data_IF_539242484804
#
_entry.id   IF_539242484804
#
_cell.length_a   1.000
_cell.length_b   1.000
_cell.length_c   1.000
_cell.angle_alpha   90.00
_cell.angle_beta   90.00
_cell.angle_gamma   90.00
#
_symmetry.space_group_name_H-M   'P 1'
#
loop_
_entity.id
_entity.type
_entity.pdbx_description
1 polymer ?
#
# COMPACT_ATOMS: atom_id res chain seq x y z
N UNK A 1 2.64 -17.45 -3.96
CA UNK A 1 1.33 -17.94 -3.60
C UNK A 1 0.44 -17.87 -5.46
N UNK A 2 -0.04 -16.95 -5.92
CA UNK A 2 -0.82 -16.87 -7.43
C UNK A 2 0.25 -17.73 -8.54
N UNK A 3 1.52 -17.17 -8.72
CA UNK A 3 2.40 -17.70 -9.99
C UNK A 3 2.57 -19.38 -9.57
N UNK A 4 2.59 -19.73 -8.06
CA UNK A 4 3.06 -20.98 -7.48
C UNK A 4 1.67 -21.88 -7.97
N UNK A 5 0.52 -22.01 -7.84
CA UNK A 5 -1.12 -22.14 -7.79
C UNK A 5 -1.08 -22.39 -9.66
N UNK A 6 -1.12 -21.49 -10.13
CA UNK A 6 -1.14 -21.34 -11.77
C UNK A 6 -0.41 -22.59 -12.46
N UNK A 7 1.42 -22.51 -11.67
CA UNK A 7 2.01 -23.41 -12.23
C UNK A 7 1.86 -25.10 -11.69
N UNK A 8 1.01 -24.93 -10.91
CA UNK A 8 0.53 -26.32 -9.75
C UNK A 8 -0.46 -27.43 -10.72
N UNK A 9 -1.63 -26.08 -11.41
CA UNK A 9 -2.73 -26.22 -11.81
C UNK A 9 -4.05 -26.02 -10.94
N UNK A 10 -3.75 -25.30 -9.90
CA UNK A 10 -4.31 -25.24 -8.75
C UNK A 10 -5.45 -23.94 -9.17
N UNK A 11 -6.71 -24.27 -8.60
CA UNK A 11 -7.67 -22.47 -8.51
C UNK A 11 -6.62 -21.54 -8.00
N UNK A 12 -6.78 -20.59 -8.23
CA UNK A 12 -6.35 -19.21 -7.89
C UNK A 12 -6.60 -19.27 -6.59
N UNK A 13 -5.65 -18.42 -5.76
CA UNK A 13 -6.05 -18.06 -4.36
C UNK A 13 -6.87 -17.10 -4.45
N UNK A 14 -7.69 -16.57 -3.21
CA UNK A 14 -8.59 -15.31 -3.11
C UNK A 14 -7.25 -14.19 -3.12
N UNK A 15 -8.09 -13.06 -3.88
CA UNK A 15 -7.32 -11.95 -3.73
C UNK A 15 -6.76 -11.48 -1.96
N UNK A 16 -5.66 -10.73 -2.01
CA UNK A 16 -5.53 -10.43 -0.92
C UNK A 16 -6.42 -9.83 -0.47
N UNK A 17 -6.85 -9.26 1.04
CA UNK A 17 -7.32 -8.09 1.33
C UNK A 17 -6.72 -6.63 1.16
N UNK A 18 -7.35 -5.67 1.51
CA UNK A 18 -7.10 -3.94 1.33
C UNK A 18 -5.31 -4.49 2.99
N UNK A 19 -6.71 -4.47 4.47
CA UNK A 19 -5.49 -4.97 5.08
C UNK A 19 -4.22 -5.40 5.24
N UNK A 20 -4.03 -6.96 4.10
CA UNK A 20 -3.26 -7.43 3.37
C UNK A 20 -1.95 -6.33 2.80
N UNK A 21 -2.23 -6.09 1.89
CA UNK A 21 -1.97 -4.85 0.98
C UNK A 21 -1.50 -3.99 2.03
N UNK A 22 -1.80 -3.30 2.33
CA UNK A 22 -1.34 -2.01 3.62
C UNK A 22 -0.49 -2.40 4.03
N UNK A 23 -0.45 -3.66 4.77
CA UNK A 23 0.75 -4.20 5.62
C UNK A 23 1.83 -4.31 4.90
N UNK A 24 2.02 -5.06 3.82
CA UNK A 24 3.20 -5.24 2.93
C UNK A 24 3.56 -3.93 2.62
N UNK A 25 2.65 -3.41 2.33
CA UNK A 25 3.63 -1.55 2.04
C UNK A 25 3.91 -0.97 2.86
N UNK A 26 3.28 -0.79 3.73
CA UNK A 26 3.80 -0.23 5.14
C UNK A 26 5.48 -1.25 5.45
N UNK A 27 5.59 -2.24 5.58
CA UNK A 27 6.62 -2.75 5.49
C UNK A 27 7.74 -2.60 4.67
N UNK A 28 7.60 -2.58 2.77
CA UNK A 28 8.21 -1.99 2.20
C UNK A 28 8.76 -0.44 1.94
N UNK A 29 8.13 0.51 2.95
CA UNK A 29 8.02 1.97 3.06
C UNK A 29 9.10 2.11 4.36
N UNK A 30 9.40 1.28 5.49
CA UNK A 30 9.87 1.13 6.29
C UNK A 30 11.58 0.56 5.35
N UNK A 31 11.56 -0.35 5.02
CA UNK A 31 12.70 -0.54 3.76
C UNK A 31 13.12 0.20 3.43
N UNK A 32 12.47 1.27 2.35
CA UNK A 32 12.97 2.37 1.49
C UNK A 32 13.26 3.37 2.84
N UNK A 33 13.25 3.73 3.76
CA UNK A 33 13.48 4.62 4.40
C UNK A 33 15.13 4.05 5.34
N UNK A 34 15.12 2.70 5.59
CA UNK A 34 15.80 2.55 6.46
C UNK A 34 17.53 2.10 5.47
N UNK A 35 17.02 2.24 4.05
CA UNK A 35 17.97 1.97 3.42
C UNK A 35 18.71 3.34 2.46
N UNK A 36 17.42 4.21 2.14
CA UNK A 36 18.01 5.58 1.76
C UNK A 36 18.02 6.76 2.62
N UNK A 37 17.48 6.67 3.91
CA UNK A 37 17.39 6.96 4.92
C UNK A 37 16.30 8.20 5.06
N UNK A 38 15.72 8.69 5.43
CA UNK A 38 14.47 9.32 5.73
C UNK A 38 13.91 10.51 4.68
N UNK A 39 15.17 11.36 4.48
CA UNK A 39 14.67 12.23 3.16
C UNK A 39 14.53 12.06 1.90
N UNK A 40 15.85 10.90 1.79
CA UNK A 40 15.73 10.30 0.78
C UNK A 40 14.52 9.64 -0.03
N UNK A 41 14.00 8.53 1.43
CA UNK A 41 12.83 7.54 1.14
C UNK A 41 11.58 7.86 1.21
N UNK A 42 11.59 9.07 1.62
CA UNK A 42 10.34 9.70 1.53
C UNK A 42 9.94 10.18 0.29
N UNK A 43 11.04 10.94 -0.30
CA UNK A 43 10.80 10.92 -2.36
C UNK A 43 10.73 9.76 -3.02
N UNK A 44 11.47 8.79 -2.09
CA UNK A 44 11.26 7.65 -2.90
C UNK A 44 10.15 6.63 -2.91
N UNK A 45 9.57 7.12 -1.87
CA UNK A 45 8.26 6.50 -1.21
C UNK A 45 7.08 6.77 -2.12
N UNK A 46 6.93 8.14 -2.63
CA UNK A 46 6.00 8.53 -3.15
C UNK A 46 5.45 7.55 -4.77
N UNK A 47 6.52 7.32 -5.41
CA UNK A 47 6.82 6.53 -6.35
C UNK A 47 5.93 5.01 -6.27
N UNK A 48 5.93 4.64 -5.07
CA UNK A 48 5.72 2.83 -4.49
C UNK A 48 4.23 3.32 -4.09
N UNK A 49 3.92 4.00 -2.85
CA UNK A 49 2.58 4.90 -3.06
C UNK A 49 1.95 4.63 -4.34
N UNK A 50 2.20 5.35 -5.18
CA UNK A 50 1.31 5.63 -6.15
C UNK A 50 1.62 4.44 -7.56
N UNK A 51 2.27 3.38 -7.37
CA UNK A 51 2.61 2.14 -7.52
C UNK A 51 0.96 1.03 -7.42
N UNK A 52 1.04 1.24 -5.89
CA UNK A 52 0.18 0.69 -4.66
C UNK A 52 -1.40 0.73 -5.19
N UNK A 53 -1.51 2.39 -5.25
CA UNK A 53 -2.31 3.04 -5.22
C UNK A 53 -3.24 3.43 -6.70
N UNK A 54 -2.82 2.54 -7.71
CA UNK A 54 -2.98 2.75 -8.80
C UNK A 54 -4.96 2.54 -9.69
N UNK A 55 -5.16 1.18 -9.33
CA UNK A 55 -6.37 0.81 -9.31
C UNK A 55 -7.74 1.15 -8.84
N UNK A 56 -7.35 2.01 -7.71
CA UNK A 56 -8.17 2.18 -6.53
C UNK A 56 -9.09 3.81 -7.13
N UNK A 57 -10.22 3.36 -7.65
CA UNK A 57 -10.78 4.89 -7.78
C UNK A 57 -10.75 6.20 -7.34
N UNK A 58 -11.11 5.97 -6.06
CA UNK A 58 -10.42 7.01 -4.72
C UNK A 58 -9.38 7.23 -4.22
N UNK A 59 -8.58 6.64 -4.58
CA UNK A 59 -7.12 7.16 -4.28
C UNK A 59 -6.41 8.68 -4.55
N UNK A 60 -6.89 9.29 -5.31
CA UNK A 60 -6.71 10.64 -5.82
C UNK A 60 -6.52 11.64 -4.70
N UNK A 61 -7.57 11.71 -3.68
CA UNK A 61 -7.49 12.34 -2.63
C UNK A 61 -6.10 12.11 -1.56
N UNK A 62 -5.94 11.04 -1.28
CA UNK A 62 -4.92 10.20 -0.89
C UNK A 62 -3.51 10.40 -1.17
N UNK A 63 -3.59 10.25 -2.47
CA UNK A 63 -1.98 10.68 -3.33
C UNK A 63 -2.21 12.08 -3.14
N UNK A 64 -3.23 12.89 -3.10
CA UNK A 64 -2.08 14.45 -2.83
C UNK A 64 -1.99 14.32 -1.51
N UNK A 65 -2.25 13.72 -0.49
CA UNK A 65 -1.77 13.88 0.95
C UNK A 65 -0.28 13.34 1.04
N UNK A 66 -0.32 12.39 0.01
CA UNK A 66 0.79 12.13 0.70
C UNK A 66 2.03 12.40 -0.47
N UNK A 67 2.08 13.15 -1.50
CA UNK A 67 2.70 14.21 -2.01
C UNK A 67 3.09 15.30 -1.87
N UNK A 68 2.37 15.37 -0.26
CA UNK A 68 2.56 17.28 0.18
C UNK A 68 3.14 16.50 1.61
N UNK A 69 3.66 15.00 2.28
CA UNK A 69 3.76 14.81 3.23
C UNK A 69 6.01 14.57 3.22
N UNK A 70 6.50 15.15 4.10
CA UNK A 70 7.93 15.19 4.26
C UNK A 70 8.63 14.01 5.45
N UNK A 71 7.61 13.26 6.04
CA UNK A 71 8.14 12.59 7.11
C UNK A 71 7.47 11.25 6.82
N UNK A 72 8.29 10.26 7.19
CA UNK A 72 8.68 8.96 7.26
C UNK A 72 7.32 7.89 7.88
N UNK A 73 7.23 9.06 9.06
CA UNK A 73 5.96 8.57 9.99
C UNK A 73 4.59 9.04 9.42
N UNK A 74 4.52 10.20 8.84
CA UNK A 74 3.33 10.58 8.31
C UNK A 74 2.90 9.80 6.98
N UNK A 75 3.69 9.43 6.00
CA UNK A 75 3.64 8.34 5.05
C UNK A 75 3.36 7.45 5.50
N UNK A 76 3.78 6.72 6.25
CA UNK A 76 3.16 5.59 7.40
C UNK A 76 1.82 5.52 7.87
N UNK A 77 1.16 6.72 8.50
CA UNK A 77 -0.02 7.21 8.58
C UNK A 77 -0.80 6.95 8.15
N UNK A 78 -0.54 7.63 6.76
CA UNK A 78 -1.66 8.06 5.96
C UNK A 78 -2.31 6.66 4.92
N UNK A 79 -0.80 6.01 4.82
CA UNK A 79 -1.24 4.43 4.02
C UNK A 79 -2.05 3.67 5.22
N UNK A 80 -1.93 3.42 6.90
CA UNK A 80 -2.43 2.68 7.33
C UNK A 80 -4.29 3.20 7.50
N UNK A 81 -4.22 4.41 7.09
CA UNK A 81 -5.54 4.78 7.22
C UNK A 81 -6.72 4.73 6.11
N UNK A 82 -5.77 4.95 5.15
CA UNK A 82 -6.49 4.79 4.04
C UNK A 82 -6.80 2.85 3.24
N UNK A 83 -5.83 2.07 3.93
CA UNK A 83 -5.89 0.59 3.27
C UNK A 83 -7.02 0.03 4.59
N UNK A 84 -7.10 0.87 5.75
CA UNK A 84 -7.87 0.61 6.74
C UNK A 84 -9.55 0.96 6.57
N UNK A 85 -9.36 2.15 6.28
CA UNK A 85 -10.79 2.72 5.58
C UNK A 85 -11.19 1.92 4.55
N UNK A 86 -10.84 1.09 3.47
CA UNK A 86 -10.77 0.46 2.40
C UNK A 86 -11.13 -0.88 3.03
N UNK A 87 -10.53 -1.65 3.57
CA UNK A 87 -11.17 -2.82 4.87
C UNK A 87 -12.38 -3.12 4.99
N UNK A 88 -12.41 -1.70 6.02
CA UNK A 88 -14.55 -1.52 6.43
C UNK A 88 -14.99 -1.44 5.63
N UNK A 89 -14.74 -0.61 4.20
CA UNK A 89 -15.55 -0.28 3.50
C UNK A 89 -15.89 -1.52 2.22
N UNK A 90 -15.03 -2.54 2.49
CA UNK A 90 -15.48 -3.91 1.26
C UNK A 90 -15.90 -5.03 2.72
N UNK A 91 -15.53 -4.60 4.07
CA UNK A 91 -15.95 -5.81 4.78
C UNK A 91 -17.97 -4.99 5.49
N UNK A 92 -18.33 -3.76 5.02
CA UNK A 92 -19.39 -3.35 4.85
C UNK A 92 -20.61 -3.50 3.40
N UNK A 93 -19.94 -4.18 2.63
CA UNK A 93 -20.50 -4.27 1.24
C UNK A 93 -20.40 -5.74 1.17
N UNK A 94 -20.13 -6.22 2.06
CA UNK A 94 -20.45 -8.27 2.18
C UNK A 94 -21.92 -8.27 2.91
#
# INVERSE_FOLDING_TARGET
>A
REIEARLAGDAAPSAPRAAEVGAIMRAHLRDLYAFYGEAAGVRIARKHIGWYCRDHADAQLFRQSVMQTLSASAQLELVRSYFDALDDATAAAV
#
